data_IF_903095282401
#
_entry.id   IF_903095282401
#
_cell.length_a   1.000
_cell.length_b   1.000
_cell.length_c   1.000
_cell.angle_alpha   90.00
_cell.angle_beta   90.00
_cell.angle_gamma   90.00
#
_symmetry.space_group_name_H-M   'P 1'
#
loop_
_entity.id
_entity.type
_entity.pdbx_description
1 polymer ?
#
# COMPACT_ATOMS: atom_id res chain seq x y z
N UNK A 1 -8.14 -2.23 1.69
CA UNK A 1 -6.75 -2.71 1.59
C UNK A 1 -7.13 -3.41 -0.02
N UNK A 2 -5.93 -2.99 -0.49
CA UNK A 2 -5.81 -3.72 -2.10
C UNK A 2 -5.24 -3.59 -3.11
N UNK A 3 -4.64 -4.11 -4.03
CA UNK A 3 -3.54 -4.30 -5.19
C UNK A 3 -3.76 -2.79 -6.11
N UNK A 4 -3.42 -1.91 -6.04
CA UNK A 4 -3.96 -0.59 -6.92
C UNK A 4 -2.71 -0.48 -8.31
N UNK A 5 -1.30 -1.57 -8.11
CA UNK A 5 -0.43 -1.28 -9.26
C UNK A 5 -0.12 0.30 -9.74
N UNK A 6 -0.15 1.13 -8.43
CA UNK A 6 0.43 2.50 -8.61
C UNK A 6 1.67 3.13 -8.06
N UNK A 7 2.23 3.97 -8.46
CA UNK A 7 3.74 4.23 -8.06
C UNK A 7 2.93 5.76 -7.49
N UNK A 8 3.44 5.72 -6.25
CA UNK A 8 3.73 7.10 -5.63
C UNK A 8 4.76 7.20 -5.10
N UNK A 9 5.57 8.59 -4.81
CA UNK A 9 5.90 8.88 -3.47
C UNK A 9 5.76 8.64 -2.28
N UNK A 10 4.45 9.18 -1.94
CA UNK A 10 3.46 9.44 -1.11
C UNK A 10 3.23 7.94 -0.08
N UNK A 11 3.43 6.90 -0.65
CA UNK A 11 3.38 5.28 -0.25
C UNK A 11 4.94 4.25 -0.42
N UNK A 12 6.08 5.18 -0.96
CA UNK A 12 7.54 4.78 -0.66
C UNK A 12 7.64 4.08 -1.90
N UNK A 13 6.91 4.68 -3.48
CA UNK A 13 7.92 4.61 -4.71
C UNK A 13 8.86 5.73 -5.37
N UNK A 14 10.10 4.99 -5.62
CA UNK A 14 11.03 6.04 -6.34
C UNK A 14 10.59 7.21 -6.77
N UNK A 15 9.00 7.34 -7.15
CA UNK A 15 8.31 8.14 -8.32
C UNK A 15 6.81 8.09 -8.53
N UNK A 16 6.49 9.05 -8.72
CA UNK A 16 5.28 9.21 -9.32
C UNK A 16 4.38 8.58 -10.33
N UNK A 17 4.03 8.07 -10.64
CA UNK A 17 3.76 7.42 -12.11
C UNK A 17 1.64 8.27 -12.70
N UNK A 18 1.11 8.48 -13.61
CA UNK A 18 -0.12 8.96 -14.00
C UNK A 18 -1.35 8.29 -12.97
N UNK A 19 -1.01 6.57 -12.67
CA UNK A 19 -1.91 6.20 -11.40
C UNK A 19 -1.80 6.95 -10.25
N UNK A 20 -0.13 7.23 -9.43
CA UNK A 20 -0.15 7.46 -8.54
C UNK A 20 -1.05 9.30 -8.24
N UNK A 21 -0.98 9.50 -9.86
CA UNK A 21 -0.93 10.88 -9.20
C UNK A 21 -2.72 10.64 -9.23
N UNK A 22 -3.47 10.20 -9.81
CA UNK A 22 -4.81 9.79 -9.87
C UNK A 22 -5.35 9.52 -8.47
N UNK A 23 -4.76 8.67 -8.17
CA UNK A 23 -5.14 8.19 -6.70
C UNK A 23 -5.10 9.42 -5.73
N UNK A 24 -3.78 10.02 -5.44
CA UNK A 24 -3.73 10.86 -4.83
C UNK A 24 -4.83 12.04 -4.76
N UNK A 25 -5.28 12.46 -6.50
CA UNK A 25 -6.65 13.10 -6.33
C UNK A 25 -7.48 12.96 -5.77
N UNK A 26 -7.93 11.62 -6.52
CA UNK A 26 -9.07 10.82 -5.30
C UNK A 26 -8.90 10.27 -3.65
N UNK A 27 -7.85 10.55 -3.23
CA UNK A 27 -7.44 10.55 -1.88
C UNK A 27 -7.91 12.07 -1.30
N UNK A 28 -7.55 12.84 -2.39
CA UNK A 28 -7.66 14.55 -1.55
C UNK A 28 -9.46 14.56 -1.62
N UNK A 29 -9.78 14.57 -2.45
CA UNK A 29 -11.43 14.55 -2.99
C UNK A 29 -12.18 13.85 -2.26
N UNK A 30 -11.80 12.94 -1.81
CA UNK A 30 -12.53 11.97 -0.71
C UNK A 30 -12.72 11.87 0.60
N UNK A 31 -11.34 12.86 0.92
CA UNK A 31 -11.38 13.02 2.46
C UNK A 31 -10.39 11.51 3.03
N UNK A 32 -9.72 11.01 2.13
CA UNK A 32 -9.11 9.26 2.48
C UNK A 32 -7.68 9.77 2.50
N UNK A 33 -7.01 9.09 3.40
CA UNK A 33 -5.53 8.82 3.72
C UNK A 33 -5.33 7.58 3.42
N UNK A 34 -3.50 7.47 3.28
CA UNK A 34 -3.14 6.09 2.95
C UNK A 34 -2.26 6.00 4.92
N UNK A 35 -2.43 4.79 4.87
CA UNK A 35 -2.12 4.19 6.19
C UNK A 35 -0.55 4.08 5.75
N UNK A 36 0.22 3.62 4.43
CA UNK A 36 1.30 2.63 4.32
C UNK A 36 2.31 3.79 4.85
N UNK A 37 3.27 3.31 4.84
CA UNK A 37 4.75 3.84 5.89
C UNK A 37 5.71 4.24 4.62
N UNK A 38 5.39 3.53 3.60
CA UNK A 38 6.37 3.58 2.71
C UNK A 38 7.11 2.22 2.22
N UNK A 39 6.81 1.13 3.55
CA UNK A 39 7.26 -0.20 2.98
C UNK A 39 7.23 -0.36 1.95
N UNK A 40 7.87 -1.57 1.24
CA UNK A 40 7.56 -2.30 -0.18
C UNK A 40 6.82 -3.21 0.10
N UNK A 41 5.58 -3.14 -0.35
CA UNK A 41 4.46 -4.44 -0.19
C UNK A 41 4.40 -5.28 -1.18
N UNK A 42 5.73 -5.02 -2.45
CA UNK A 42 5.37 -6.52 -3.47
C UNK A 42 6.52 -6.49 -3.71
N UNK A 43 6.92 -8.08 -4.49
CA UNK A 43 8.19 -8.47 -4.99
C UNK A 43 7.63 -8.56 -6.23
N UNK A 44 8.20 -7.98 -7.21
CA UNK A 44 7.88 -8.52 -8.30
C UNK A 44 9.05 -9.43 -8.96
N UNK A 45 8.70 -10.82 -9.28
CA UNK A 45 9.63 -11.90 -9.44
C UNK A 45 10.65 -11.93 -11.31
N UNK A 46 9.50 -11.02 -12.01
CA UNK A 46 9.89 -10.69 -13.20
C UNK A 46 10.95 -9.88 -13.43
N UNK A 47 10.95 -8.87 -12.18
CA UNK A 47 12.62 -8.07 -12.46
C UNK A 47 13.12 -8.30 -11.18
N UNK A 48 12.84 -8.92 -10.19
CA UNK A 48 13.57 -8.85 -8.84
C UNK A 48 13.30 -7.90 -8.16
N UNK A 49 12.10 -6.91 -8.14
CA UNK A 49 12.72 -5.41 -7.76
C UNK A 49 11.52 -5.37 -6.47
N UNK A 50 11.60 -4.71 -5.59
CA UNK A 50 10.33 -4.40 -4.68
C UNK A 50 9.61 -3.10 -4.98
N UNK A 51 8.26 -3.21 -5.05
CA UNK A 51 7.44 -2.06 -5.50
C UNK A 51 6.45 -1.81 -3.88
N UNK A 52 6.12 -0.73 -3.74
CA UNK A 52 4.94 -0.51 -3.16
C UNK A 52 3.59 -0.28 -3.53
N UNK A 53 2.96 -1.44 -4.22
CA UNK A 53 1.72 -0.74 -5.03
C UNK A 53 0.51 -1.40 -4.40
N UNK A 54 0.46 -2.21 -3.14
CA UNK A 54 -0.62 -2.00 -2.36
C UNK A 54 -0.88 -1.12 -1.15
N UNK A 55 -1.79 -0.83 -1.43
CA UNK A 55 -2.39 0.35 -0.54
C UNK A 55 -3.40 0.17 0.42
N UNK A 56 -3.12 0.97 1.36
CA UNK A 56 -4.45 0.58 2.72
C UNK A 56 -5.15 2.10 2.97
N UNK A 57 -6.29 2.57 2.55
CA UNK A 57 -7.07 3.87 2.81
C UNK A 57 -7.76 3.50 4.13
N UNK A 58 -7.67 4.97 4.33
CA UNK A 58 -9.21 4.92 5.50
C UNK A 58 -9.65 6.78 6.05
N UNK A 59 -10.63 6.91 6.27
CA UNK A 59 -11.16 8.19 6.50
C UNK A 59 -9.85 8.38 7.63
N UNK A 60 -9.92 9.72 8.15
CA UNK A 60 -9.16 10.47 8.92
C UNK A 60 -8.98 10.85 10.23
N UNK A 61 -10.71 10.66 10.50
CA UNK A 61 -10.95 9.93 12.14
C UNK A 61 -10.85 8.51 12.21
N UNK A 62 -10.28 7.53 12.05
CA UNK A 62 -10.19 6.19 11.69
C UNK A 62 -8.59 5.83 12.33
N UNK A 63 -7.91 6.92 11.15
CA UNK A 63 -6.34 6.87 11.49
C UNK A 63 -6.02 6.59 12.46
N UNK A 64 -6.50 7.55 13.89
CA UNK A 64 -5.63 7.23 14.87
C UNK A 64 -5.75 5.64 15.69
N UNK A 65 -6.90 5.12 14.79
CA UNK A 65 -7.22 3.44 15.45
C UNK A 65 -6.36 2.62 14.90
N UNK A 66 -5.96 2.58 13.97
CA UNK A 66 -5.14 1.76 13.40
C UNK A 66 -3.69 2.06 13.50
N UNK A 67 -3.21 0.50 13.47
CA UNK A 67 -1.79 0.40 13.77
C UNK A 67 -1.28 -0.33 12.50
N UNK A 68 -0.43 0.33 11.43
CA UNK A 68 -0.77 -0.42 10.33
C UNK A 68 1.02 -0.66 10.54
N UNK A 69 1.51 -1.95 9.65
CA UNK A 69 2.48 -2.89 9.88
C UNK A 69 2.45 -3.60 8.86
N UNK A 70 3.72 -3.81 8.38
CA UNK A 70 3.83 -4.65 6.82
C UNK A 70 4.22 -5.81 7.39
N UNK A 71 3.40 -7.67 7.86
CA UNK A 71 3.80 -7.96 7.69
C UNK A 71 4.46 -9.24 6.76
N UNK A 72 5.50 -9.44 7.27
CA UNK A 72 6.18 -10.34 5.92
C UNK A 72 5.92 -11.85 6.36
N UNK A 73 4.82 -12.44 5.42
CA UNK A 73 4.61 -13.56 5.28
C UNK A 73 4.68 -13.71 3.84
N UNK A 74 5.94 -14.40 3.77
CA UNK A 74 5.88 -14.89 2.32
C UNK A 74 5.02 -16.16 1.52
N UNK A 75 3.99 -15.39 0.43
CA UNK A 75 2.85 -16.43 0.20
C UNK A 75 3.66 -16.69 -1.35
N UNK A 76 4.25 -18.15 -1.81
CA UNK A 76 4.55 -17.92 -3.30
C UNK A 76 2.98 -18.43 -3.81
N UNK A 77 2.66 -17.89 -4.74
CA UNK A 77 1.55 -18.16 -5.38
C UNK A 77 1.79 -17.67 -6.98
N UNK A 78 1.19 -18.59 -7.88
CA UNK A 78 1.32 -19.18 -9.00
C UNK A 78 1.71 -18.00 -10.05
N UNK A 79 1.53 -16.47 -9.66
CA UNK A 79 1.47 -14.88 -9.90
C UNK A 79 2.69 -14.67 -9.68
N UNK A 80 3.31 -14.67 -8.80
CA UNK A 80 4.87 -14.26 -7.95
C UNK A 80 4.69 -14.56 -6.65
N UNK A 81 5.77 -14.39 -5.69
CA UNK A 81 5.89 -14.06 -4.48
C UNK A 81 4.56 -12.90 -4.12
N UNK A 82 3.30 -13.14 -3.72
CA UNK A 82 2.25 -11.63 -2.87
C UNK A 82 2.50 -11.79 -1.34
N UNK A 83 3.08 -10.76 -0.97
CA UNK A 83 2.58 -10.44 0.32
C UNK A 83 1.24 -10.63 0.56
N UNK A 84 0.63 -11.13 1.64
CA UNK A 84 -0.59 -11.49 1.93
C UNK A 84 -0.45 -10.33 3.01
N UNK A 85 -1.27 -9.04 3.13
CA UNK A 85 -1.27 -8.07 4.20
C UNK A 85 -2.60 -8.46 4.34
N UNK A 86 -2.26 -8.82 5.73
CA UNK A 86 -3.80 -9.36 7.02
C UNK A 86 -2.69 -8.60 8.17
N UNK A 87 -3.24 -7.06 8.78
CA UNK A 87 -2.71 -6.49 10.05
C UNK A 87 -3.16 -5.21 10.08
N UNK A 88 -4.56 -4.62 10.00
CA UNK A 88 -4.96 -3.74 10.44
C UNK A 88 -5.22 -3.90 11.75
N UNK A 89 -4.39 -3.48 12.78
CA UNK A 89 -4.62 -3.93 14.15
C UNK A 89 -5.80 -2.36 14.98
N UNK A 90 -6.83 -3.10 15.54
CA UNK A 90 -7.50 -1.73 16.23
C UNK A 90 -6.48 -1.46 17.31
N UNK A 91 -6.18 -0.26 17.58
CA UNK A 91 -5.42 0.47 18.90
C UNK A 91 -7.03 0.50 20.05
N UNK A 92 -7.00 -0.55 21.14
CA UNK A 92 -7.84 -0.84 21.95
C UNK A 92 -7.14 0.45 22.96
#
# INVERSE_FOLDING_TARGET
MGDFNASNTLWGSSKTDNRGHMIEEVTLDENTIILNDGSKTNLSLAHGTFNSVDLTLTVPYLGPRFLWELLAHLQVVKSGLKMQLTGLFLSV
#
